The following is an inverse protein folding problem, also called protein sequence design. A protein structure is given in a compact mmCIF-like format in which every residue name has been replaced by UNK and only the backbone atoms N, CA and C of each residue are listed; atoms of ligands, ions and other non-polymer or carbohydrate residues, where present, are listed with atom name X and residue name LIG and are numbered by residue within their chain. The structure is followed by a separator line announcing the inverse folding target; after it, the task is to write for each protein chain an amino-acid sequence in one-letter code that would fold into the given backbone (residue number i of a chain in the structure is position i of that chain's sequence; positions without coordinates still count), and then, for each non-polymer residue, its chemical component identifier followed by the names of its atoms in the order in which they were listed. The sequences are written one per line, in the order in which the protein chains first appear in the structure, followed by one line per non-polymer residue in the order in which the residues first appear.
data_IF_555562291025
#
_entry.id   IF_555562291025
#
_cell.length_a   1.000
_cell.length_b   1.000
_cell.length_c   1.000
_cell.angle_alpha   90.00
_cell.angle_beta   90.00
_cell.angle_gamma   90.00
#
_symmetry.space_group_name_H-M   'P 1'
#
loop_
_entity.id
_entity.type
_entity.pdbx_description
1 polymer ?
#
# COMPACT_ATOMS: atom_id res chain seq x y z
N UNK A 1 3.67 -2.05 8.88
CA UNK A 1 2.93 -1.49 9.12
C UNK A 1 2.84 -0.08 8.90
N UNK A 2 3.76 1.01 8.23
CA UNK A 2 3.66 2.10 7.66
C UNK A 2 3.15 3.12 7.34
N UNK A 3 2.07 2.28 6.84
CA UNK A 3 0.86 3.44 6.04
C UNK A 3 -0.20 3.32 6.82
N UNK A 4 -0.38 2.85 7.86
CA UNK A 4 -1.35 3.58 9.02
C UNK A 4 -1.19 4.88 9.57
N UNK A 5 0.14 5.42 9.79
CA UNK A 5 0.49 6.95 9.50
C UNK A 5 0.24 7.74 8.51
N UNK A 6 0.35 7.61 7.55
CA UNK A 6 -0.27 8.60 6.20
C UNK A 6 -1.65 8.40 6.19
N UNK A 7 -2.43 7.38 6.44
CA UNK A 7 -3.81 7.40 6.24
C UNK A 7 -4.23 7.93 7.65
N UNK A 8 -3.47 7.95 8.67
CA UNK A 8 -4.74 8.75 9.88
C UNK A 8 -3.92 10.19 9.40
N UNK A 9 -3.06 10.36 9.32
CA UNK A 9 -2.88 12.07 8.63
C UNK A 9 -3.70 12.70 8.01
N UNK A 10 -3.88 11.72 6.59
CA UNK A 10 -5.27 12.02 5.80
C UNK A 10 -6.52 12.94 6.41
N UNK A 11 -6.60 11.44 7.08
CA UNK A 11 -7.86 11.75 8.00
C UNK A 11 -8.31 12.88 8.76
N UNK A 12 -7.12 12.91 9.47
CA UNK A 12 -6.94 14.52 10.28
C UNK A 12 -6.90 15.31 9.66
N UNK A 13 -5.92 15.74 8.26
CA UNK A 13 -6.20 16.49 7.51
C UNK A 13 -7.37 17.13 6.95
N UNK A 14 -8.24 16.04 6.34
CA UNK A 14 -9.50 16.25 6.02
C UNK A 14 -10.59 17.09 7.27
N UNK A 15 -10.69 16.01 8.22
CA UNK A 15 -10.99 16.41 9.68
C UNK A 15 -10.72 18.22 9.90
N UNK A 16 -9.35 18.21 9.66
CA UNK A 16 -8.99 19.99 10.52
C UNK A 16 -9.56 20.64 8.93
N UNK A 17 -9.92 20.69 7.93
CA UNK A 17 -10.47 21.18 6.94
C UNK A 17 -11.61 21.39 6.76
N UNK A 18 -12.78 20.53 7.39
CA UNK A 18 -14.20 20.53 7.53
C UNK A 18 -14.25 21.54 8.97
N UNK A 19 -13.48 21.42 10.20
CA UNK A 19 -13.96 22.06 11.26
C UNK A 19 -13.26 23.41 10.99
N UNK A 20 -12.61 24.02 10.15
CA UNK A 20 -12.06 25.39 9.27
C UNK A 20 -12.80 26.04 9.08
N UNK A 21 -13.78 24.88 8.28
CA UNK A 21 -15.08 25.70 7.14
C UNK A 21 -16.00 25.90 8.07
N UNK A 22 -16.56 24.95 9.04
CA UNK A 22 -17.28 25.01 9.97
C UNK A 22 -17.27 26.55 10.99
N UNK A 23 -15.99 26.21 11.54
CA UNK A 23 -15.77 27.48 12.80
C UNK A 23 -15.00 28.49 12.45
N UNK A 24 -14.25 28.64 11.18
CA UNK A 24 -13.26 29.82 11.17
C UNK A 24 -12.27 30.08 12.38
N UNK A 25 -11.88 28.90 12.98
CA UNK A 25 -10.90 28.77 14.11
C UNK A 25 -9.53 28.85 13.46
N UNK A 26 -8.33 29.48 13.28
CA UNK A 26 -7.00 29.82 12.93
C UNK A 26 -6.13 28.30 13.54
N UNK A 27 -6.49 27.70 14.40
CA UNK A 27 -5.65 26.39 14.59
C UNK A 27 -6.06 25.34 13.97
N UNK A 28 -7.62 25.43 13.02
CA UNK A 28 -7.40 24.20 12.32
C UNK A 28 -6.41 24.47 10.88
N UNK A 29 -6.57 25.31 10.25
CA UNK A 29 -5.52 25.35 9.19
C UNK A 29 -4.06 24.99 9.44
N UNK A 30 -3.65 25.25 10.63
CA UNK A 30 -2.21 25.00 10.69
C UNK A 30 -1.93 23.65 11.61
N UNK A 31 -3.01 22.95 12.18
CA UNK A 31 -3.30 21.55 12.07
C UNK A 31 -3.15 21.00 10.51
N UNK A 32 -3.89 21.58 9.52
CA UNK A 32 -4.11 20.43 8.88
C UNK A 32 -2.49 20.56 7.62
N UNK A 33 -1.76 21.87 7.84
CA UNK A 33 -0.48 22.09 6.94
C UNK A 33 0.53 20.67 7.70
N UNK A 34 0.64 20.58 9.24
CA UNK A 34 1.25 19.73 9.57
C UNK A 34 1.04 18.64 9.64
N UNK A 35 -0.63 17.98 9.24
CA UNK A 35 -0.72 16.79 9.11
C UNK A 35 -0.77 16.31 7.82
N UNK A 36 -0.89 17.36 7.00
CA UNK A 36 -0.75 17.14 5.50
C UNK A 36 0.83 16.65 5.69
N UNK A 37 1.81 17.65 5.67
CA UNK A 37 3.03 17.87 5.74
C UNK A 37 4.17 16.14 6.26
N UNK A 38 3.09 15.91 7.61
CA UNK A 38 3.72 14.34 8.48
C UNK A 38 3.26 13.40 7.37
N UNK A 39 2.13 13.53 6.84
CA UNK A 39 1.49 12.91 6.19
C UNK A 39 1.82 12.06 4.52
N UNK A 40 2.73 13.53 4.07
CA UNK A 40 3.45 13.27 2.61
C UNK A 40 5.08 12.60 3.50
N UNK A 41 4.92 13.07 4.91
CA UNK A 41 7.05 12.53 4.64
C UNK A 41 6.72 10.93 5.19
N UNK A 42 5.70 10.07 6.10
CA UNK A 42 5.36 9.59 6.07
C UNK A 42 5.05 8.38 4.61
N UNK A 43 4.40 8.93 3.88
CA UNK A 43 3.94 8.53 2.88
C UNK A 43 4.61 8.02 1.87
N UNK A 44 5.94 9.11 2.13
CA UNK A 44 7.18 8.35 1.14
C UNK A 44 8.07 7.37 1.67
N UNK A 45 8.16 7.44 2.89
CA UNK A 45 8.90 6.44 3.35
C UNK A 45 7.77 4.82 3.30
N UNK A 46 6.67 4.95 3.52
CA UNK A 46 6.04 3.83 3.12
C UNK A 46 5.85 3.23 1.55
N UNK A 47 6.19 4.82 0.96
CA UNK A 47 6.26 4.63 -0.88
C UNK A 47 7.79 3.84 -0.92
N UNK A 48 8.62 4.53 -0.59
CA UNK A 48 10.26 3.50 -0.32
C UNK A 48 9.86 1.97 -0.09
N UNK A 49 9.59 1.76 1.19
CA UNK A 49 9.06 0.54 1.50
C UNK A 49 8.35 -0.69 0.54
N UNK A 50 7.12 -0.08 0.18
CA UNK A 50 6.20 -0.93 -0.57
C UNK A 50 6.55 -1.14 -2.18
N UNK A 51 7.34 0.11 -2.25
CA UNK A 51 8.23 -0.04 -3.96
C UNK A 51 9.55 -1.24 -3.65
N UNK A 52 10.22 -1.31 -2.74
CA UNK A 52 11.03 -2.07 -2.29
C UNK A 52 10.80 -3.83 -2.33
N UNK A 53 9.52 -3.69 -1.80
CA UNK A 53 8.71 -4.89 -1.71
C UNK A 53 8.33 -5.49 -3.28
N UNK A 54 7.09 -4.57 -3.92
CA UNK A 54 7.01 -5.00 -4.83
C UNK A 54 8.26 -5.61 -5.84
N UNK A 55 9.52 -4.84 -5.74
CA UNK A 55 10.39 -5.32 -6.63
C UNK A 55 11.09 -6.58 -6.60
N UNK A 56 11.38 -6.45 -5.04
CA UNK A 56 11.84 -7.86 -4.83
C UNK A 56 11.39 -9.25 -5.07
N UNK A 57 9.79 -9.03 -4.65
CA UNK A 57 9.19 -10.02 -4.67
C UNK A 57 8.61 -10.80 -5.84
N UNK A 58 8.97 -11.21 -6.57
CA UNK A 58 8.78 -12.47 -7.88
C UNK A 58 7.14 -12.03 -8.05
N UNK A 59 6.90 -13.15 -7.10
CA UNK A 59 5.58 -13.34 -7.05
C UNK A 59 4.43 -11.69 -7.23
N UNK A 60 4.31 -11.49 -6.13
CA UNK A 60 4.17 -9.90 -5.99
C UNK A 60 3.90 -9.28 -7.23
N UNK A 61 4.85 -8.69 -7.89
CA UNK A 61 4.86 -8.05 -9.33
C UNK A 61 4.73 -8.48 -10.53
N UNK A 62 4.38 -9.71 -10.52
CA UNK A 62 3.27 -10.53 -11.46
C UNK A 62 2.10 -10.67 -11.24
N UNK A 63 1.35 -9.88 -10.45
CA UNK A 63 -0.33 -9.84 -10.12
C UNK A 63 -0.63 -8.23 -10.60
N UNK A 64 -1.58 -7.77 -11.44
CA UNK A 64 -2.19 -6.97 -11.97
C UNK A 64 -2.27 -5.75 -10.96
N UNK A 65 -2.94 -6.81 -9.84
CA UNK A 65 -3.62 -5.50 -8.26
C UNK A 65 -2.77 -5.12 -7.51
N UNK A 66 -1.44 -5.93 -7.56
CA UNK A 66 -0.22 -4.86 -7.05
C UNK A 66 0.12 -3.83 -7.68
N UNK A 67 0.35 -3.34 -8.77
CA UNK A 67 0.85 -3.12 -10.08
C UNK A 67 -0.80 -1.61 -9.90
N UNK A 68 -2.10 -1.91 -9.47
CA UNK A 68 -3.08 -0.89 -9.48
C UNK A 68 -2.99 -0.32 -8.24
N UNK A 69 -2.62 -0.99 -7.06
CA UNK A 69 -2.25 -0.18 -5.30
C UNK A 69 -1.07 0.32 -5.61
N UNK A 70 0.02 -0.13 -5.99
CA UNK A 70 1.13 0.41 -6.20
C UNK A 70 0.87 2.25 -6.77
N UNK A 71 -0.10 2.07 -7.89
CA UNK A 71 -0.55 3.41 -8.57
C UNK A 71 -1.09 4.11 -7.65
N UNK A 72 -2.06 3.86 -7.30
CA UNK A 72 -3.26 4.33 -6.26
C UNK A 72 -2.39 4.79 -5.06
N UNK A 73 -1.32 4.34 -4.35
CA UNK A 73 -0.35 4.50 -3.59
C UNK A 73 0.49 6.06 -3.80
N UNK A 74 0.93 6.12 -5.20
CA UNK A 74 1.29 7.07 -5.82
C UNK A 74 0.44 8.29 -6.34
N UNK A 75 -0.59 8.16 -6.45
CA UNK A 75 -1.24 9.20 -6.43
C UNK A 75 -1.96 9.89 -5.60
N UNK A 76 -2.38 9.16 -4.31
CA UNK A 76 -2.04 9.06 -3.04
C UNK A 76 -0.91 10.21 -2.09
N UNK A 77 0.33 9.95 -2.70
CA UNK A 77 0.98 10.71 -2.47
C UNK A 77 1.46 11.79 -2.71
N UNK A 78 1.52 11.19 -4.13
CA UNK A 78 1.25 13.05 -5.40
C UNK A 78 0.20 14.27 -4.37
N UNK A 79 -1.49 12.93 -4.23
CA UNK A 79 -2.57 14.34 -3.73
C UNK A 79 -2.05 15.07 -2.25
N UNK A 80 -1.30 14.24 -1.42
CA UNK A 80 -1.24 14.80 -0.14
C UNK A 80 0.38 15.50 -0.13
N UNK A 81 1.23 15.33 -1.37
CA UNK A 81 2.43 16.26 -1.41
C UNK A 81 1.78 18.09 -1.91
N UNK A 82 0.74 17.86 -3.26
CA UNK A 82 0.16 19.16 -3.62
C UNK A 82 -0.86 19.92 -2.55
N UNK A 83 -1.27 19.10 -1.53
CA UNK A 83 -2.28 19.53 -0.65
C UNK A 83 -1.24 19.83 0.69
N UNK A 84 -0.14 19.84 0.88
CA UNK A 84 0.99 20.04 1.94
C UNK A 84 1.51 21.39 0.86
N UNK A 85 2.40 21.31 -0.20
CA UNK A 85 2.34 22.27 -1.19
C UNK A 85 1.69 23.51 -1.26
N UNK A 86 0.44 23.89 -1.62
CA UNK A 86 -0.19 24.41 -1.49
C UNK A 86 -0.64 25.21 0.06
N UNK A 87 -0.32 24.60 1.03
CA UNK A 87 -0.66 25.03 2.09
C UNK A 87 0.50 25.89 2.88
N UNK A 88 1.88 25.52 2.38
CA UNK A 88 3.16 26.47 2.73
C UNK A 88 2.81 28.22 1.94
N UNK A 89 2.53 28.35 1.31
CA UNK A 89 2.16 30.06 0.83
C UNK A 89 0.85 30.47 1.85
N UNK A 90 -0.18 30.08 2.45
CA UNK A 90 -1.21 30.44 3.48
C UNK A 90 -2.03 29.68 3.52
N UNK A 91 -2.06 29.09 4.99
CA UNK A 91 -2.68 27.81 5.40
C UNK A 91 -4.07 28.06 5.14
N UNK A 92 -4.69 28.84 5.58
CA UNK A 92 -5.55 29.25 5.89
C UNK A 92 -6.71 29.42 4.76
N UNK A 93 -6.15 30.37 3.34
CA UNK A 93 -6.39 30.88 2.41
C UNK A 93 -6.49 29.82 1.10
N UNK A 94 -5.51 28.14 1.93
CA UNK A 94 -5.20 27.22 0.90
C UNK A 94 -6.56 26.35 1.29
N UNK A 95 -7.03 26.26 2.06
CA UNK A 95 -8.72 25.43 2.73
C UNK A 95 -9.60 25.23 1.91
N UNK A 96 -10.01 26.59 1.02
CA UNK A 96 -10.85 26.89 0.54
C UNK A 96 -10.25 27.21 -0.98
N UNK A 97 -11.13 26.78 -2.39
CA UNK A 97 -11.62 25.24 -2.42
C UNK A 97 -10.80 24.09 -2.40
N UNK A 98 -9.40 24.64 -2.24
CA UNK A 98 -8.23 23.52 -3.33
C UNK A 98 -7.93 22.32 -2.16
N UNK A 99 -7.68 22.95 -1.24
CA UNK A 99 -7.35 22.59 0.07
C UNK A 99 -8.13 21.11 0.52
N UNK A 100 -9.27 21.57 0.78
CA UNK A 100 -10.76 20.40 0.90
C UNK A 100 -10.81 19.66 -0.31
N UNK A 101 -10.62 20.47 -1.48
CA UNK A 101 -10.72 19.34 -2.04
C UNK A 101 -9.69 17.93 -2.53
N UNK A 102 -8.41 18.42 -2.26
CA UNK A 102 -7.46 17.06 -1.82
C UNK A 102 -7.32 16.64 -0.86
N UNK A 103 -8.24 17.17 0.20
CA UNK A 103 -8.05 16.62 1.37
C UNK A 103 -9.07 15.35 0.91
N UNK A 104 -10.46 15.44 0.65
CA UNK A 104 -11.51 14.46 -0.04
C UNK A 104 -10.68 13.76 -1.07
N UNK A 105 -9.64 14.31 -1.87
CA UNK A 105 -9.50 12.85 -2.91
C UNK A 105 -8.16 12.61 -2.12
N UNK A 106 -7.11 12.89 -1.49
CA UNK A 106 -6.51 11.90 -0.52
C UNK A 106 -7.38 10.56 0.05
N UNK A 107 -8.61 11.00 1.25
CA UNK A 107 -9.30 9.98 1.26
C UNK A 107 -9.92 8.90 0.45
N UNK A 108 -10.56 9.74 -0.64
CA UNK A 108 -11.05 8.91 -1.74
C UNK A 108 -9.37 7.80 -2.44
N UNK A 109 -8.19 8.43 -2.61
CA UNK A 109 -7.00 7.48 -2.97
C UNK A 109 -6.69 6.55 -1.38
N UNK A 110 -7.14 6.89 -0.43
CA UNK A 110 -6.69 6.15 0.91
C UNK A 110 -7.45 4.62 0.45
N UNK A 111 -8.92 4.94 0.07
CA UNK A 111 -10.07 4.42 0.37
C UNK A 111 -10.05 3.08 -0.91
N UNK A 112 -9.34 3.48 -1.95
CA UNK A 112 -9.24 3.02 -3.51
C UNK A 112 -7.54 1.83 -2.58
N UNK A 113 -6.39 2.29 -2.51
CA UNK A 113 -5.52 1.48 -2.24
C UNK A 113 -5.86 0.29 -1.15
N UNK A 114 -6.59 0.96 -0.46
CA UNK A 114 -6.78 0.09 0.96
C UNK A 114 -7.86 -1.24 0.75
N UNK A 115 -8.74 -0.83 -0.54
CA UNK A 115 -9.73 -2.03 -1.54
C UNK A 115 -8.74 -2.91 -2.15
N UNK A 116 -7.60 -2.23 -3.23
CA UNK A 116 -6.83 -2.97 -3.79
C UNK A 116 -5.93 -4.16 -2.75
N UNK A 117 -5.16 -3.31 -1.84
CA UNK A 117 -4.51 -4.30 -0.91
C UNK A 117 -5.69 -5.22 -0.19
N UNK A 118 -6.95 -5.04 0.59
CA UNK A 118 -7.71 -5.87 1.24
C UNK A 118 -7.88 -7.41 -0.12
N UNK A 119 -7.79 -6.78 -1.05
CA UNK A 119 -8.30 -7.89 -2.22
C UNK A 119 -7.02 -8.91 -2.30
N UNK A 120 -6.15 -8.21 -2.33
CA UNK A 120 -4.65 -8.80 -2.33
C UNK A 120 -4.79 -10.42 -1.00
N UNK A 121 -4.95 -9.53 0.11
CA UNK A 121 -4.96 -10.67 1.34
C UNK A 121 -6.07 -11.71 1.48
N UNK A 122 -7.42 -11.02 1.27
CA UNK A 122 -8.97 -12.11 1.68
C UNK A 122 -9.44 -12.32 0.07
N UNK A 123 -8.86 -12.10 -0.84
CA UNK A 123 -9.33 -12.68 -2.26
C UNK A 123 -8.50 -14.06 -2.53
N UNK A 124 -7.00 -13.19 -2.76
CA UNK A 124 -6.26 -14.23 -3.13
C UNK A 124 -5.37 -15.16 -2.44
N UNK A 125 -5.44 -15.16 -0.70
CA UNK A 125 -4.72 -16.04 -0.01
C UNK A 125 -3.29 -16.04 0.11
N UNK A 126 -2.94 -14.86 -0.26
CA UNK A 126 -1.19 -14.85 -0.25
C UNK A 126 -0.61 -15.54 0.79
N UNK A 127 -0.96 -15.46 2.19
CA UNK A 127 -0.22 -16.31 3.26
C UNK A 127 -0.67 -17.66 3.26
N UNK A 128 -1.19 -18.84 2.21
CA UNK A 128 -1.58 -20.09 2.07
C UNK A 128 -1.06 -20.73 1.01
N UNK A 129 -0.96 -19.80 -0.17
CA UNK A 129 -0.65 -20.44 -1.56
C UNK A 129 0.90 -20.40 -1.73
N UNK A 130 1.66 -19.58 -0.91
CA UNK A 130 3.20 -19.66 -0.87
C UNK A 130 3.60 -20.93 0.42
N UNK A 131 3.32 -21.48 1.13
CA UNK A 131 3.19 -22.52 2.09
C UNK A 131 3.12 -23.55 1.14
N UNK A 132 1.98 -23.87 0.00
CA UNK A 132 1.15 -24.71 -0.44
C UNK A 132 2.62 -24.87 -1.38
N UNK A 133 3.50 -24.17 -2.51
CA UNK A 133 4.30 -23.85 -3.34
C UNK A 133 5.62 -24.34 -2.79
N UNK A 134 6.02 -24.40 -1.47
CA UNK A 134 7.22 -24.42 -0.84
C UNK A 134 7.40 -25.67 -0.55
N UNK A 135 5.58 -26.04 0.41
CA UNK A 135 5.65 -27.67 0.38
C UNK A 135 6.05 -28.28 -0.57
N UNK A 136 5.23 -27.82 -1.58
CA UNK A 136 5.08 -28.91 -3.29
C UNK A 136 6.46 -28.98 -3.47
N UNK A 137 7.34 -27.97 -3.33
CA UNK A 137 8.98 -27.70 -3.61
C UNK A 137 9.58 -28.77 -2.95
N UNK A 138 9.25 -28.58 -1.73
CA UNK A 138 10.19 -29.66 -0.66
C UNK A 138 9.92 -31.19 -0.50
N UNK A 139 8.56 -31.55 -0.82
CA UNK A 139 7.97 -32.50 -1.14
C UNK A 139 8.47 -33.10 -2.79
N UNK A 140 8.87 -32.41 -3.75
CA UNK A 140 9.36 -33.14 -4.99
C UNK A 140 11.18 -33.67 -4.88
N UNK A 141 11.49 -32.67 -3.73
CA UNK A 141 13.13 -32.67 -3.42
C UNK A 141 12.91 -33.85 -2.57
N UNK A 142 12.11 -33.68 -1.53
CA UNK A 142 12.57 -35.19 -0.79
C UNK A 142 12.18 -36.46 -1.70
N UNK A 143 10.88 -36.97 -2.54
CA UNK A 143 11.18 -37.40 -3.62
C UNK A 143 12.01 -37.68 -4.36
N UNK A 144 12.38 -36.98 -5.16
CA UNK A 144 13.74 -36.97 -5.86
C UNK A 144 15.15 -37.77 -4.75
N UNK A 145 15.21 -37.47 -3.97
CA UNK A 145 16.43 -37.90 -3.21
C UNK A 145 15.82 -39.24 -2.67
N UNK A 146 14.60 -39.65 -2.37
CA UNK A 146 14.25 -40.73 -2.07
C UNK A 146 14.39 -41.96 -2.99
N UNK A 147 14.01 -41.57 -4.61
CA UNK A 147 14.21 -41.83 -5.78
C UNK A 147 15.63 -42.33 -6.18
N UNK A 148 16.95 -41.25 -5.37
CA UNK A 148 18.04 -41.35 -5.96
C UNK A 148 18.51 -42.59 -4.93
N UNK A 149 17.93 -42.61 -3.64
CA UNK A 149 19.19 -43.37 -2.83
C UNK A 149 18.43 -44.76 -2.67
N UNK A 150 17.48 -45.07 -3.63
CA UNK A 150 16.75 -46.47 -3.92
C UNK A 150 17.38 -46.86 -5.09
N UNK A 151 18.72 -47.96 -4.56
CA UNK A 151 19.47 -48.70 -5.91
C UNK A 151 18.57 -49.51 -6.49
N UNK A 152 18.58 -49.46 -7.76
CA UNK A 152 18.12 -50.61 -8.76
C UNK A 152 17.23 -51.15 -8.55
N UNK A 153 15.39 -50.62 -9.33
CA UNK A 153 14.92 -51.04 -10.00
C UNK A 153 14.81 -50.90 -11.26
N UNK A 154 15.38 -51.91 -11.86
CA UNK A 154 15.11 -51.83 -13.59
C UNK A 154 14.35 -52.14 -13.95
N UNK A 155 13.19 -51.49 -14.59
CA UNK A 155 12.13 -52.13 -14.99
C UNK A 155 12.23 -53.20 -16.07
N UNK A 156 11.71 -54.36 -16.60
CA UNK A 156 11.72 -55.06 -16.87
C UNK A 156 10.70 -55.11 -17.77
N UNK A 157 10.89 -55.02 -19.47
CA UNK A 157 9.50 -54.40 -20.09
C UNK A 157 8.77 -55.46 -21.09
N UNK A 158 9.04 -56.90 -20.29
CA UNK A 158 8.36 -58.03 -20.99
C UNK A 158 7.17 -59.14 -20.05
N UNK A 159 6.00 -58.72 -19.88
CA UNK A 159 5.46 -59.57 -20.00
C UNK A 159 3.76 -59.77 -20.09
#
# INVERSE_FOLDING_TARGET
MMVTFPIALVVATLAADLFWWLTADPFFPRLALWASGWGFAFGVLAGIAGTAELLAGRGIRRRPESWTHATAAMMLLAVIGANWGLRLYGPAEAVLPWGLFLSVGGLLFVGLAGWQGGKLVFEHQMGVMMNEDRQAEHAEEEAEEERAALPGVAADPAR
#
